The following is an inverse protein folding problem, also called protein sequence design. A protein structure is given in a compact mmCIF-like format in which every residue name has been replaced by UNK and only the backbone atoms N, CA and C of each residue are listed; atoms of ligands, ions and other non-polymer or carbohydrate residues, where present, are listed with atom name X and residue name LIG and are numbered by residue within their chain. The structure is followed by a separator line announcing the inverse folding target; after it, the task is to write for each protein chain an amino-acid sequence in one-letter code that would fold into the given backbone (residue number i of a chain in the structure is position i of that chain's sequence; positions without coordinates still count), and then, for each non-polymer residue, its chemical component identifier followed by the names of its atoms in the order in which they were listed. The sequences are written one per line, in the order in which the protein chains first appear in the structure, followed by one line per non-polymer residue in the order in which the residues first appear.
data_IF_613200705745
#
_entry.id   IF_613200705745
#
_cell.length_a   1.000
_cell.length_b   1.000
_cell.length_c   1.000
_cell.angle_alpha   90.00
_cell.angle_beta   90.00
_cell.angle_gamma   90.00
#
_symmetry.space_group_name_H-M   'P 1'
#
loop_
_entity.id
_entity.type
_entity.pdbx_description
1 polymer ?
#
# COMPACT_ATOMS: atom_id res chain seq x y z
N UNK A 1 23.66 15.00 -15.15
CA UNK A 1 23.05 16.60 -15.34
C UNK A 1 21.98 16.96 -15.82
N UNK A 2 21.97 16.81 -17.01
CA UNK A 2 20.34 17.00 -17.56
C UNK A 2 18.99 16.23 -17.09
N UNK A 3 19.03 15.22 -16.33
CA UNK A 3 18.03 14.36 -16.40
C UNK A 3 17.64 14.62 -14.90
N UNK A 4 18.56 15.16 -14.02
CA UNK A 4 18.54 15.50 -12.92
C UNK A 4 17.46 16.78 -12.97
N UNK A 5 17.79 17.60 -13.62
CA UNK A 5 17.79 19.36 -13.64
C UNK A 5 15.87 18.62 -14.05
N UNK A 6 15.72 18.08 -15.00
CA UNK A 6 14.19 17.59 -15.99
C UNK A 6 13.54 17.17 -14.52
N UNK A 7 13.96 16.69 -13.97
CA UNK A 7 13.32 15.55 -13.06
C UNK A 7 12.82 16.40 -11.31
N UNK A 8 13.67 17.94 -11.21
CA UNK A 8 13.65 18.78 -10.36
C UNK A 8 12.24 20.21 -11.11
N UNK A 9 12.00 20.12 -12.26
CA UNK A 9 11.14 20.69 -12.90
C UNK A 9 10.09 20.14 -13.01
N UNK A 10 9.95 18.64 -13.17
CA UNK A 10 9.01 17.83 -13.36
C UNK A 10 8.14 17.77 -11.45
N UNK A 11 8.53 17.42 -11.06
CA UNK A 11 8.40 17.39 -9.08
C UNK A 11 7.96 18.34 -8.92
N UNK A 12 8.45 19.59 -9.28
CA UNK A 12 7.70 21.07 -8.86
C UNK A 12 6.69 21.21 -9.59
N UNK A 13 6.62 20.92 -10.24
CA UNK A 13 5.02 20.84 -10.94
C UNK A 13 3.85 19.92 -10.69
N UNK A 14 4.68 18.47 -10.36
CA UNK A 14 3.39 17.66 -9.53
C UNK A 14 3.15 18.04 -8.61
N UNK A 15 4.38 18.42 -7.60
CA UNK A 15 3.56 19.04 -5.99
C UNK A 15 2.63 20.10 -5.77
N UNK A 16 2.59 20.71 -6.99
CA UNK A 16 1.88 22.58 -6.65
C UNK A 16 0.66 22.10 -7.91
N UNK A 17 0.60 20.93 -8.24
CA UNK A 17 -0.52 20.83 -8.94
C UNK A 17 -1.68 20.34 -7.84
N UNK A 18 -2.97 20.98 -8.12
CA UNK A 18 -3.96 20.53 -7.49
C UNK A 18 -4.98 19.52 -7.63
N UNK A 19 -4.45 18.34 -8.26
CA UNK A 19 -3.95 16.96 -8.26
C UNK A 19 -3.48 16.35 -7.53
N UNK A 20 -2.11 16.69 -7.08
CA UNK A 20 -1.07 16.43 -5.72
C UNK A 20 -1.76 16.78 -4.53
N UNK A 21 -2.03 18.08 -4.45
CA UNK A 21 -2.85 18.32 -3.08
C UNK A 21 -4.18 18.14 -2.73
N UNK A 22 -4.75 17.48 -3.74
CA UNK A 22 -6.24 17.11 -3.29
C UNK A 22 -6.02 15.59 -3.01
N UNK A 23 -5.01 14.81 -3.77
CA UNK A 23 -4.72 12.93 -3.30
C UNK A 23 -4.07 13.26 -1.87
N UNK A 24 -3.41 14.36 -1.48
CA UNK A 24 -2.87 14.76 0.13
C UNK A 24 -3.09 14.84 0.91
N UNK A 25 -4.58 15.80 0.63
CA UNK A 25 -5.38 15.99 1.48
C UNK A 25 -6.54 14.91 1.72
N UNK A 26 -6.70 14.59 0.81
CA UNK A 26 -7.97 13.28 0.79
C UNK A 26 -7.02 12.05 1.99
N UNK A 27 -6.11 11.70 1.30
CA UNK A 27 -4.96 10.46 2.36
C UNK A 27 -5.25 10.75 3.47
N UNK A 28 -4.79 12.43 3.81
CA UNK A 28 -4.04 12.82 5.11
C UNK A 28 -5.82 12.58 6.13
N UNK A 29 -6.38 13.12 5.66
CA UNK A 29 -8.12 12.51 6.33
C UNK A 29 -8.50 12.10 6.10
N UNK A 30 -8.64 10.77 5.25
CA UNK A 30 -8.37 9.13 5.88
C UNK A 30 -7.69 8.66 6.87
N UNK A 31 -6.99 9.19 6.62
CA UNK A 31 -5.60 8.37 8.22
C UNK A 31 -6.24 9.00 9.28
N UNK A 32 -6.49 10.38 9.46
CA UNK A 32 -6.92 10.89 10.85
C UNK A 32 -8.27 10.06 10.74
N UNK A 33 -9.28 9.85 10.20
CA UNK A 33 -10.16 9.03 10.25
C UNK A 33 -9.74 7.58 10.79
N UNK A 34 -9.14 7.37 10.99
CA UNK A 34 -8.24 5.47 11.14
C UNK A 34 -7.98 6.14 12.90
N UNK A 35 -7.41 7.14 13.21
CA UNK A 35 -7.06 7.43 14.63
C UNK A 35 -8.12 7.89 15.37
N UNK A 36 -9.32 8.60 15.05
CA UNK A 36 -10.57 8.28 15.88
C UNK A 36 -10.79 6.85 16.38
N UNK A 37 -10.81 6.02 15.50
CA UNK A 37 -11.11 4.59 15.75
C UNK A 37 -10.16 4.34 17.66
N UNK A 38 -8.99 4.52 17.52
CA UNK A 38 -8.28 4.41 18.59
C UNK A 38 -8.70 5.08 20.06
N UNK A 39 -9.03 6.42 19.45
CA UNK A 39 -10.15 7.31 20.98
C UNK A 39 -11.10 6.70 20.98
N UNK A 40 -12.09 5.81 20.14
CA UNK A 40 -12.95 5.32 20.92
C UNK A 40 -12.75 4.47 22.42
N UNK A 41 -13.80 4.87 23.47
CA UNK A 41 -13.40 3.36 24.28
C UNK A 41 -14.21 2.23 23.62
N UNK A 42 -12.75 1.07 23.98
CA UNK A 42 -13.63 0.01 23.22
C UNK A 42 -14.93 -0.74 23.55
N UNK A 43 -15.12 -1.21 22.35
CA UNK A 43 -17.19 -2.12 22.84
C UNK A 43 -17.42 -3.00 23.66
N UNK A 44 -15.84 -2.92 24.46
CA UNK A 44 -16.00 -4.19 25.72
C UNK A 44 -16.90 -3.43 26.86
N UNK A 45 -17.52 -2.08 26.52
CA UNK A 45 -18.40 -1.89 27.82
C UNK A 45 -19.91 -2.57 27.31
N UNK A 46 -20.25 -3.22 26.13
CA UNK A 46 -21.29 -3.73 25.80
C UNK A 46 -21.39 -5.62 25.86
N UNK A 47 -20.76 -6.03 26.88
CA UNK A 47 -20.59 -7.14 26.90
C UNK A 47 -20.47 -8.37 26.01
N UNK A 48 -19.93 -7.85 24.42
CA UNK A 48 -19.33 -8.60 23.29
C UNK A 48 -18.07 -8.82 23.76
N UNK A 49 -17.77 -10.63 23.66
CA UNK A 49 -16.40 -10.74 24.33
C UNK A 49 -15.80 -11.06 22.89
N UNK A 50 -14.92 -9.73 22.42
CA UNK A 50 -13.88 -10.22 21.10
C UNK A 50 -12.95 -11.10 21.68
N UNK A 51 -12.50 -11.92 21.23
CA UNK A 51 -11.82 -13.14 21.33
C UNK A 51 -10.29 -12.82 21.24
N UNK A 52 -9.77 -11.38 21.18
CA UNK A 52 -8.60 -11.07 21.59
C UNK A 52 -8.60 -9.76 22.48
N UNK A 53 -8.70 -10.53 23.60
CA UNK A 53 -8.06 -9.32 25.05
C UNK A 53 -6.57 -9.69 25.07
N UNK A 54 -5.67 -9.29 24.50
CA UNK A 54 -3.93 -8.96 25.12
C UNK A 54 -4.06 -8.49 26.08
N UNK A 55 -3.95 -8.48 27.30
CA UNK A 55 -4.25 -7.50 28.71
C UNK A 55 -2.68 -6.34 28.13
N UNK A 56 -2.76 -5.23 27.85
CA UNK A 56 -1.88 -4.39 27.16
C UNK A 56 -1.10 -3.56 28.47
N UNK A 57 0.33 -3.99 28.62
CA UNK A 57 1.15 -3.18 29.18
C UNK A 57 1.74 -1.73 28.75
N UNK A 58 1.35 -0.93 29.81
CA UNK A 58 0.95 0.51 29.42
C UNK A 58 1.72 1.22 28.17
N UNK A 59 2.51 1.34 27.83
CA UNK A 59 3.51 2.30 27.23
C UNK A 59 3.97 1.55 25.95
N UNK A 60 4.80 0.72 25.59
CA UNK A 60 5.24 -0.03 24.20
C UNK A 60 3.87 -0.28 23.32
N UNK A 61 2.82 -0.24 23.82
CA UNK A 61 1.86 -0.81 23.00
C UNK A 61 0.33 0.17 22.06
N UNK A 62 0.72 1.58 22.39
CA UNK A 62 -0.12 2.37 21.97
C UNK A 62 0.73 3.31 20.70
N UNK A 63 1.99 2.93 20.30
CA UNK A 63 2.41 2.88 18.95
C UNK A 63 1.52 1.93 18.29
N UNK A 64 1.90 1.25 18.85
CA UNK A 64 1.43 -0.45 17.63
C UNK A 64 -0.05 -0.09 17.49
N UNK A 65 -0.71 0.01 18.15
CA UNK A 65 -2.50 0.39 18.32
C UNK A 65 -2.95 1.50 17.19
N UNK A 66 -1.72 2.58 17.05
CA UNK A 66 -1.69 4.00 16.03
C UNK A 66 -1.74 3.12 14.68
N UNK A 67 -0.44 1.96 14.72
CA UNK A 67 -0.36 1.42 13.28
C UNK A 67 -0.86 0.94 12.84
N UNK A 68 -1.20 -0.34 13.77
CA UNK A 68 -2.85 -0.77 13.70
C UNK A 68 -3.93 -0.16 12.99
N UNK A 69 -4.31 0.98 13.32
CA UNK A 69 -5.48 2.06 13.05
C UNK A 69 -5.36 2.64 11.65
N UNK A 70 -4.03 2.83 11.55
CA UNK A 70 -3.60 3.57 10.71
C UNK A 70 -3.45 2.77 9.15
N UNK A 71 -2.84 1.25 9.85
CA UNK A 71 -2.48 0.51 8.47
C UNK A 71 -3.43 -0.29 7.63
N UNK A 72 -4.95 -0.10 8.24
CA UNK A 72 -5.86 -0.44 7.46
C UNK A 72 -6.40 0.89 5.61
N UNK A 73 -5.89 1.56 6.43
CA UNK A 73 -6.19 3.09 5.95
C UNK A 73 -5.06 2.89 4.86
N UNK A 74 -4.01 2.63 5.22
CA UNK A 74 -2.58 2.32 3.97
C UNK A 74 -2.89 1.37 2.92
N UNK A 75 -3.38 0.07 3.34
CA UNK A 75 -3.26 -0.71 2.58
C UNK A 75 -4.14 -0.59 1.78
N UNK A 76 -5.36 0.04 2.06
CA UNK A 76 -6.59 0.68 0.75
C UNK A 76 -6.12 1.58 -0.07
N UNK A 77 -5.06 2.53 0.78
CA UNK A 77 -5.18 4.49 0.36
C UNK A 77 -3.87 4.54 -0.56
N UNK A 78 -3.01 3.60 -0.13
CA UNK A 78 -1.18 3.72 -0.55
C UNK A 78 -1.57 3.09 -1.98
N UNK A 79 -2.10 1.78 -2.51
CA UNK A 79 -2.28 1.94 -3.78
C UNK A 79 -3.27 2.38 -4.44
N UNK A 80 -3.83 3.69 -4.22
CA UNK A 80 -4.91 4.22 -4.72
C UNK A 80 -3.92 5.64 -5.39
N UNK A 81 -3.16 6.18 -4.35
CA UNK A 81 -2.90 7.22 -4.51
C UNK A 81 -1.28 6.99 -4.95
N UNK A 82 -0.77 5.78 -5.32
CA UNK A 82 0.81 5.68 -6.00
C UNK A 82 -0.09 5.09 -7.92
N UNK A 83 -1.47 4.43 -8.29
CA UNK A 83 -1.95 4.89 -9.31
C UNK A 83 -2.37 5.86 -9.82
N UNK A 84 -2.87 7.01 -8.96
CA UNK A 84 -3.46 8.26 -9.43
C UNK A 84 -2.12 8.98 -9.39
N UNK A 85 -0.49 8.85 -9.27
CA UNK A 85 0.07 9.31 -9.40
C UNK A 85 1.34 9.01 -10.66
N UNK A 86 0.39 7.70 -11.37
CA UNK A 86 1.66 6.68 -12.07
C UNK A 86 0.94 6.46 -13.25
N UNK A 87 -0.81 6.95 -13.22
CA UNK A 87 -1.27 6.44 -14.72
C UNK A 87 -0.96 7.66 -15.94
N UNK A 88 -1.15 8.85 -15.78
CA UNK A 88 -0.55 10.03 -16.50
C UNK A 88 0.99 10.51 -16.63
N UNK A 89 1.59 8.74 -16.00
CA UNK A 89 3.63 9.87 -16.52
C UNK A 89 4.12 9.98 -17.75
N UNK A 90 3.44 8.87 -18.55
CA UNK A 90 3.87 8.74 -19.94
C UNK A 90 2.76 8.70 -20.57
N UNK A 91 1.77 8.20 -20.23
CA UNK A 91 0.43 8.50 -21.13
C UNK A 91 -0.01 10.05 -21.43
N UNK A 92 -0.21 10.89 -20.56
CA UNK A 92 -0.28 12.36 -20.15
C UNK A 92 0.34 13.29 -21.27
N UNK A 93 1.74 12.95 -21.71
CA UNK A 93 2.37 13.04 -22.19
C UNK A 93 2.23 13.08 -23.96
N UNK A 94 2.13 11.68 -23.97
CA UNK A 94 2.08 11.59 -25.67
C UNK A 94 0.56 12.27 -25.96
N UNK A 95 -0.34 12.03 -25.05
CA UNK A 95 -2.04 12.87 -25.76
C UNK A 95 -1.64 14.01 -25.57
N UNK A 96 -0.69 15.15 -24.90
CA UNK A 96 -0.16 16.14 -25.18
C UNK A 96 0.33 16.47 -26.32
N UNK A 97 0.96 15.55 -27.03
CA UNK A 97 2.12 15.65 -28.33
C UNK A 97 3.39 16.26 -27.40
N UNK A 98 3.58 16.66 -26.50
CA UNK A 98 4.51 17.20 -25.52
C UNK A 98 6.09 15.55 -25.74
N UNK A 99 5.59 14.77 -25.98
CA UNK A 99 7.00 13.79 -26.72
C UNK A 99 7.57 13.69 -27.80
N UNK A 100 6.27 14.46 -28.68
CA UNK A 100 6.70 14.74 -30.07
C UNK A 100 7.75 16.18 -30.14
N UNK A 101 7.43 17.11 -29.44
CA UNK A 101 8.56 18.40 -29.29
C UNK A 101 9.24 18.27 -28.34
N UNK A 102 9.74 17.04 -27.52
CA UNK A 102 10.93 16.87 -26.81
C UNK A 102 11.81 15.88 -27.40
N UNK A 103 11.40 15.36 -28.69
CA UNK A 103 12.41 14.90 -29.58
C UNK A 103 12.79 15.64 -30.65
N UNK A 104 12.33 16.64 -30.53
CA UNK A 104 12.75 17.48 -31.91
C UNK A 104 13.77 18.75 -31.25
N UNK A 105 14.15 18.05 -29.74
CA UNK A 105 15.11 18.98 -29.31
C UNK A 105 16.54 18.24 -29.09
N UNK A 106 17.73 18.82 -28.73
CA UNK A 106 19.16 17.94 -28.81
C UNK A 106 19.20 17.40 -27.24
N UNK A 107 18.16 16.57 -26.79
CA UNK A 107 18.49 16.12 -25.70
C UNK A 107 17.96 14.47 -25.67
N UNK A 108 19.22 13.80 -25.19
CA UNK A 108 18.73 12.21 -25.71
C UNK A 108 17.75 12.19 -24.47
N UNK A 109 16.72 11.11 -25.44
CA UNK A 109 15.93 10.58 -25.07
C UNK A 109 15.32 9.52 -23.82
N UNK A 110 16.52 9.30 -22.94
CA UNK A 110 16.67 8.54 -21.96
C UNK A 110 16.60 9.41 -20.93
N UNK A 111 17.45 10.53 -21.03
CA UNK A 111 17.22 11.61 -20.11
C UNK A 111 15.95 11.82 -19.70
N UNK A 112 14.96 12.00 -20.79
CA UNK A 112 14.01 12.72 -20.34
C UNK A 112 12.96 11.39 -19.68
N UNK A 113 13.12 10.44 -19.94
CA UNK A 113 12.28 9.46 -19.47
C UNK A 113 12.51 9.07 -18.00
N UNK A 114 14.41 8.84 -18.13
CA UNK A 114 14.19 8.66 -16.46
C UNK A 114 14.44 9.44 -15.52
N UNK A 115 14.55 11.33 -16.25
CA UNK A 115 14.00 12.68 -15.13
C UNK A 115 12.15 12.20 -14.82
N UNK A 116 11.69 11.99 -15.65
CA UNK A 116 10.09 12.10 -15.47
C UNK A 116 9.79 10.79 -14.51
N UNK A 117 10.54 9.84 -14.22
CA UNK A 117 10.29 8.28 -13.68
C UNK A 117 10.76 9.00 -12.21
N UNK A 118 12.15 9.53 -11.82
CA UNK A 118 12.58 10.02 -10.78
C UNK A 118 11.55 10.86 -10.31
N UNK A 119 10.98 11.69 -10.74
CA UNK A 119 9.93 13.08 -10.38
C UNK A 119 8.68 12.35 -10.16
N UNK A 120 8.39 11.67 -10.66
CA UNK A 120 7.01 10.82 -10.41
C UNK A 120 7.23 9.88 -9.25
N UNK A 121 8.55 9.38 -8.91
CA UNK A 121 8.95 8.46 -7.61
C UNK A 121 9.41 9.23 -6.98
N UNK A 122 9.86 10.36 -6.38
CA UNK A 122 10.01 11.63 -5.61
C UNK A 122 8.73 12.29 -5.28
N UNK A 123 7.99 12.42 -5.75
CA UNK A 123 6.41 13.07 -5.71
C UNK A 123 5.52 11.51 -4.91
N UNK A 124 5.89 10.99 -4.85
CA UNK A 124 4.84 9.57 -4.45
C UNK A 124 5.52 9.24 -3.31
N UNK A 125 7.14 9.24 -2.92
CA UNK A 125 7.45 9.38 -1.60
C UNK A 125 6.85 10.72 -0.51
N UNK A 126 7.15 11.99 -1.31
CA UNK A 126 6.73 12.80 -0.60
C UNK A 126 5.09 12.75 -0.26
N UNK A 127 3.98 12.30 -0.81
CA UNK A 127 2.83 12.20 -1.47
C UNK A 127 2.29 10.65 -0.35
N UNK A 128 3.34 10.13 0.27
CA UNK A 128 3.01 8.85 0.85
C UNK A 128 3.42 9.28 2.65
N UNK A 129 4.59 9.89 2.42
CA UNK A 129 5.47 10.63 4.08
C UNK A 129 5.03 11.35 4.43
N UNK A 130 4.50 12.15 3.59
CA UNK A 130 3.88 13.35 4.27
C UNK A 130 2.20 13.24 5.25
N UNK A 131 2.02 12.84 4.59
CA UNK A 131 0.25 12.07 4.97
C UNK A 131 0.87 11.05 6.71
N UNK A 132 1.33 10.39 6.38
CA UNK A 132 1.70 9.61 7.49
C UNK A 132 2.93 10.16 8.58
N UNK A 133 3.45 11.03 8.05
CA UNK A 133 3.73 11.78 9.24
C UNK A 133 3.09 12.68 10.24
N UNK A 134 2.08 13.44 9.26
CA UNK A 134 1.18 14.32 10.20
C UNK A 134 0.22 13.43 10.79
N UNK A 135 -0.08 12.63 10.45
CA UNK A 135 -1.03 11.31 11.14
C UNK A 135 -0.14 10.82 12.51
N UNK A 136 0.73 10.38 12.57
CA UNK A 136 1.74 9.89 12.96
C UNK A 136 1.84 11.29 14.64
N UNK A 137 2.83 12.17 13.77
CA UNK A 137 2.75 13.64 14.56
C UNK A 137 1.35 13.80 15.79
N UNK A 138 0.35 13.80 14.87
CA UNK A 138 -0.70 14.23 15.82
C UNK A 138 -1.69 13.22 16.29
N UNK A 139 -1.32 11.93 16.27
CA UNK A 139 -1.78 10.88 17.29
C UNK A 139 -0.78 10.46 18.45
N UNK A 140 0.50 11.28 18.35
CA UNK A 140 1.28 11.74 19.53
C UNK A 140 1.02 12.56 19.86
N UNK A 141 0.53 13.85 19.51
CA UNK A 141 -0.17 15.15 19.96
C UNK A 141 -1.25 14.98 21.12
N UNK A 142 -2.56 14.18 20.38
CA UNK A 142 -3.78 14.07 20.78
C UNK A 142 -3.99 12.74 21.81
N UNK A 143 -3.15 12.21 21.75
CA UNK A 143 -2.94 10.83 22.88
C UNK A 143 -1.64 10.94 24.07
N UNK A 144 -0.96 12.15 23.89
CA UNK A 144 -0.16 12.16 24.72
C UNK A 144 1.18 11.30 24.81
N UNK A 145 1.62 10.40 23.98
CA UNK A 145 2.56 9.66 23.88
C UNK A 145 3.98 10.08 23.59
N UNK A 146 4.62 9.72 24.68
CA UNK A 146 6.20 10.03 24.21
C UNK A 146 6.81 8.73 23.96
N UNK A 147 6.90 8.97 22.65
CA UNK A 147 7.71 8.13 21.69
C UNK A 147 9.32 7.39 21.94
N UNK A 148 9.62 6.46 22.49
CA UNK A 148 10.78 5.94 22.78
C UNK A 148 11.91 5.90 21.60
N UNK A 149 13.03 5.77 21.51
CA UNK A 149 14.29 5.62 20.13
C UNK A 149 13.31 4.57 19.44
N UNK A 150 13.05 3.06 20.02
CA UNK A 150 12.78 2.03 19.58
C UNK A 150 11.80 2.38 18.66
N UNK A 151 10.43 2.99 19.28
CA UNK A 151 8.91 3.76 18.70
C UNK A 151 9.23 4.44 17.25
N UNK A 152 10.40 5.17 17.42
CA UNK A 152 10.87 6.04 16.41
C UNK A 152 11.67 5.02 14.85
N UNK A 153 12.35 4.09 15.57
CA UNK A 153 13.02 3.03 14.51
C UNK A 153 12.02 2.31 14.14
N UNK A 154 10.79 1.90 14.37
CA UNK A 154 9.49 1.18 13.74
C UNK A 154 8.99 1.73 13.32
N UNK A 155 8.60 3.37 13.32
CA UNK A 155 7.96 4.12 12.48
C UNK A 155 8.84 4.49 11.15
N UNK A 156 10.17 4.41 11.41
CA UNK A 156 10.45 4.86 10.09
C UNK A 156 10.95 3.63 9.39
N UNK A 157 11.14 2.22 9.94
CA UNK A 157 11.08 0.93 8.97
C UNK A 157 9.36 1.15 8.69
N UNK A 158 8.45 1.48 9.10
CA UNK A 158 7.16 1.03 8.93
C UNK A 158 6.99 1.91 7.48
N UNK A 159 7.46 3.11 7.55
CA UNK A 159 7.64 4.11 6.28
C UNK A 159 8.07 3.38 4.96
N UNK A 160 9.78 3.12 5.73
CA UNK A 160 10.49 2.29 4.43
C UNK A 160 9.16 1.21 3.86
N UNK A 161 8.80 0.27 4.62
CA UNK A 161 7.94 -0.63 4.03
C UNK A 161 6.57 -0.28 2.94
N UNK A 162 5.97 1.09 3.48
CA UNK A 162 4.94 1.79 2.69
C UNK A 162 5.44 2.06 1.78
N UNK A 163 6.62 2.71 1.37
CA UNK A 163 7.64 3.53 0.65
C UNK A 163 8.06 2.16 -0.66
N UNK A 164 8.14 1.37 0.24
CA UNK A 164 8.21 0.30 -1.11
C UNK A 164 6.69 -0.63 -1.74
N UNK A 165 5.88 -0.37 -0.93
CA UNK A 165 4.30 -1.16 -1.51
C UNK A 165 4.33 0.01 -2.66
N UNK A 166 3.97 1.17 -2.09
CA UNK A 166 3.95 2.13 -2.85
C UNK A 166 4.33 2.68 -4.18
N UNK A 167 5.35 2.33 -4.17
CA UNK A 167 6.47 1.35 -5.31
C UNK A 167 5.61 0.71 -6.49
N UNK A 168 5.68 -0.42 -5.82
CA UNK A 168 4.76 -1.38 -6.66
C UNK A 168 4.10 -1.53 -7.72
N UNK A 169 3.09 -0.49 -6.79
CA UNK A 169 1.41 -0.05 -7.31
C UNK A 169 1.96 1.04 -8.28
N UNK A 170 2.56 1.73 -8.18
CA UNK A 170 3.14 3.11 -9.10
C UNK A 170 3.89 2.20 -9.72
N UNK A 171 4.93 1.24 -10.27
CA UNK A 171 5.35 0.56 -11.02
C UNK A 171 4.57 0.42 -12.07
N UNK A 172 3.80 -0.19 -11.58
CA UNK A 172 2.42 -1.26 -12.24
C UNK A 172 1.88 0.08 -13.11
N UNK A 173 1.14 0.98 -12.28
CA UNK A 173 0.50 2.04 -12.88
C UNK A 173 1.70 2.98 -14.49
N UNK A 174 2.81 2.87 -13.80
CA UNK A 174 4.06 3.60 -15.14
C UNK A 174 3.47 3.07 -16.26
N UNK A 175 3.67 1.36 -15.87
CA UNK A 175 3.61 0.28 -16.94
C UNK A 175 2.31 -0.06 -17.45
N UNK A 176 0.98 0.56 -16.92
CA UNK A 176 -0.44 0.63 -17.86
C UNK A 176 -0.37 2.06 -18.96
N UNK A 177 0.23 3.09 -18.33
CA UNK A 177 0.53 4.21 -19.04
C UNK A 177 1.59 4.40 -20.41
N UNK A 178 2.40 3.00 -19.91
CA UNK A 178 3.34 3.07 -20.91
C UNK A 178 2.91 2.03 -22.28
N UNK A 179 2.01 1.31 -21.99
CA UNK A 179 1.21 0.34 -23.23
C UNK A 179 -0.01 0.73 -23.61
N UNK A 180 -0.86 1.69 -23.01
CA UNK A 180 -2.13 2.24 -23.35
C UNK A 180 -1.91 3.20 -23.96
N UNK A 181 -0.89 4.86 -23.57
CA UNK A 181 -0.98 5.30 -23.94
C UNK A 181 -1.52 6.19 -23.86
N UNK A 182 -3.14 6.00 -23.24
CA UNK A 182 -4.41 6.63 -22.70
C UNK A 182 -4.07 6.61 -21.62
N UNK A 183 -4.34 8.14 -20.64
CA UNK A 183 -4.70 8.23 -19.13
C UNK A 183 -5.57 7.76 -18.31
N UNK A 184 -6.97 7.87 -19.28
CA UNK A 184 -7.89 7.10 -18.65
C UNK A 184 -8.25 5.94 -19.12
N UNK A 185 -7.69 5.30 -19.63
CA UNK A 185 -7.06 3.53 -20.09
C UNK A 185 -6.24 3.23 -19.34
N UNK A 186 -5.28 3.86 -18.80
CA UNK A 186 -4.17 3.29 -17.80
C UNK A 186 -4.85 3.36 -16.22
N UNK A 187 -5.43 4.45 -16.13
CA UNK A 187 -5.94 4.46 -15.04
C UNK A 187 -7.27 3.26 -14.38
N UNK A 188 -7.97 3.38 -15.42
CA UNK A 188 -8.83 2.29 -15.52
C UNK A 188 -8.42 0.53 -15.17
N UNK A 189 -6.97 0.39 -15.74
CA UNK A 189 -6.40 -0.71 -15.54
C UNK A 189 -5.89 -0.64 -14.28
N UNK A 190 -5.18 0.25 -13.72
CA UNK A 190 -4.46 0.53 -12.61
C UNK A 190 -5.78 -0.01 -11.48
N UNK A 191 -6.69 1.35 -11.76
CA UNK A 191 -7.99 0.81 -10.12
C UNK A 191 -8.68 -0.99 -10.59
N UNK A 192 -8.86 -0.95 -11.60
CA UNK A 192 -9.25 -2.38 -12.24
C UNK A 192 -8.44 -3.61 -11.48
N UNK A 193 -6.69 -3.73 -11.37
CA UNK A 193 -5.80 -4.28 -11.07
C UNK A 193 -6.18 -4.31 -9.51
N UNK A 194 -6.01 -3.00 -9.06
CA UNK A 194 -5.99 -2.47 -7.71
C UNK A 194 -7.61 -3.76 -6.91
N UNK A 195 -8.47 -2.76 -7.67
CA UNK A 195 -9.86 -3.42 -7.06
C UNK A 195 -9.82 -5.25 -7.11
N UNK A 196 -9.31 -5.40 -7.76
CA UNK A 196 -9.34 -7.34 -8.29
C UNK A 196 -8.60 -7.66 -7.17
N UNK A 197 -6.84 -7.01 -6.75
CA UNK A 197 -6.49 -7.57 -5.52
C UNK A 197 -7.00 -7.45 -3.88
N UNK A 198 -7.46 -6.06 -4.01
CA UNK A 198 -7.81 -5.90 -2.93
C UNK A 198 -8.98 -6.62 -2.52
N UNK A 199 -10.24 -6.86 -3.21
CA UNK A 199 -11.37 -7.07 -3.19
C UNK A 199 -11.83 -8.17 -3.68
N UNK A 200 -11.90 -8.46 -4.54
CA UNK A 200 -12.04 -9.72 -5.75
C UNK A 200 -11.52 -11.16 -5.14
N UNK A 201 -10.51 -10.98 -5.25
CA UNK A 201 -9.37 -12.26 -5.10
C UNK A 201 -9.44 -12.60 -3.55
N UNK A 202 -9.50 -11.97 -2.37
CA UNK A 202 -9.79 -12.27 -1.24
C UNK A 202 -11.22 -12.99 -0.95
N UNK A 203 -12.49 -12.15 -1.69
CA UNK A 203 -13.60 -12.73 -1.67
C UNK A 203 -13.74 -14.09 -2.30
N UNK A 204 -13.45 -14.01 -3.45
CA UNK A 204 -13.19 -15.26 -4.50
C UNK A 204 -12.32 -16.74 -3.69
N UNK A 205 -11.44 -16.09 -2.85
CA UNK A 205 -10.44 -17.33 -2.21
C UNK A 205 -11.37 -18.09 -1.30
N UNK A 206 -12.21 -17.00 -0.53
CA UNK A 206 -12.92 -17.61 0.92
C UNK A 206 -13.96 -18.71 -0.15
N UNK A 207 -14.92 -17.78 -1.07
CA UNK A 207 -15.34 -18.73 -1.66
C UNK A 207 -15.35 -20.40 -2.50
N UNK A 208 -13.97 -20.04 -3.31
CA UNK A 208 -12.77 -21.33 -3.40
C UNK A 208 -13.35 -22.48 -2.44
N UNK A 209 -12.38 -21.64 -1.26
CA UNK A 209 -11.85 -22.55 -0.16
C UNK A 209 -13.44 -23.61 0.20
N UNK A 210 -14.21 -22.55 0.94
CA UNK A 210 -15.68 -23.39 0.96
C UNK A 210 -16.10 -24.25 -0.03
N UNK A 211 -15.84 -24.26 -1.23
CA UNK A 211 -16.12 -24.75 -2.07
C UNK A 211 -15.51 -26.10 -2.18
N UNK A 212 -14.48 -26.16 -1.47
CA UNK A 212 -13.27 -27.76 -1.37
C UNK A 212 -13.37 -27.97 -0.24
N UNK A 213 -13.53 -27.08 0.77
CA UNK A 213 -13.43 -27.91 2.32
C UNK A 213 -14.79 -28.01 2.94
N UNK A 214 -15.85 -27.39 2.48
CA UNK A 214 -17.28 -27.87 2.63
C UNK A 214 -17.62 -26.38 3.60
N UNK A 215 -18.98 -26.31 4.43
CA UNK A 215 -18.98 -25.45 5.68
C UNK A 215 -18.00 -25.78 6.46
N UNK A 216 -17.92 -24.67 7.73
CA UNK A 216 -17.05 -24.71 8.83
C UNK A 216 -17.75 -25.84 9.67
N UNK A 217 -17.23 -26.84 10.30
CA UNK A 217 -17.30 -27.53 11.20
C UNK A 217 -17.39 -27.08 12.61
N UNK A 218 -18.29 -26.86 13.28
CA UNK A 218 -18.19 -26.18 14.56
C UNK A 218 -18.52 -27.14 15.45
N UNK A 219 -17.34 -27.40 16.49
CA UNK A 219 -16.94 -28.11 17.78
C UNK A 219 -17.20 -26.75 19.19
N UNK A 220 -18.37 -28.11 20.19
CA UNK A 220 -19.27 -27.24 21.50
C UNK A 220 -17.61 -27.45 22.47
N UNK A 221 -16.80 -26.31 22.94
CA UNK A 221 -15.92 -26.87 23.68
C UNK A 221 -16.39 -25.96 24.58
N UNK A 222 -16.32 -27.50 26.12
CA UNK A 222 -17.48 -26.92 27.52
C UNK A 222 -16.24 -26.44 28.05
N UNK A 223 -16.04 -24.85 28.81
CA UNK A 223 -15.44 -24.00 29.48
C UNK A 223 -16.40 -23.73 30.35
N UNK A 224 -16.14 -24.73 31.77
CA UNK A 224 -16.50 -24.44 32.82
C UNK A 224 -18.24 -24.46 32.67
N UNK A 225 -19.11 -23.75 33.03
CA UNK A 225 -20.53 -23.52 32.75
C UNK A 225 -21.18 -23.14 31.14
N UNK A 226 -19.40 -22.21 30.60
CA UNK A 226 -20.05 -21.64 29.50
C UNK A 226 -20.08 -23.11 28.23
N UNK A 227 -20.56 -22.67 27.33
CA UNK A 227 -20.69 -23.46 26.12
C UNK A 227 -20.10 -22.69 24.99
N UNK A 228 -18.63 -22.70 24.56
CA UNK A 228 -18.05 -22.54 23.70
C UNK A 228 -18.43 -23.01 22.50
N UNK A 229 -18.50 -22.22 21.17
CA UNK A 229 -19.26 -22.86 19.92
C UNK A 229 -17.51 -22.05 19.28
N UNK A 230 -16.76 -23.11 19.19
CA UNK A 230 -15.13 -22.76 18.23
C UNK A 230 -15.33 -23.67 17.16
N UNK A 231 -14.66 -23.07 16.01
CA UNK A 231 -14.45 -23.88 14.62
C UNK A 231 -13.83 -24.86 15.01
N UNK A 232 -13.67 -26.00 14.02
CA UNK A 232 -12.72 -26.84 13.71
C UNK A 232 -11.11 -26.40 13.61
N UNK A 233 -9.96 -26.81 14.70
CA UNK A 233 -8.72 -26.35 14.21
C UNK A 233 -8.28 -26.52 13.14
N UNK A 234 -8.54 -28.17 12.74
CA UNK A 234 -7.79 -28.70 11.19
C UNK A 234 -8.29 -27.59 10.34
N UNK A 235 -10.10 -27.56 10.27
CA UNK A 235 -10.71 -27.02 9.11
C UNK A 235 -9.59 -25.49 9.44
N UNK A 236 -9.88 -24.74 10.40
CA UNK A 236 -9.34 -23.43 9.97
C UNK A 236 -7.59 -23.52 9.52
N UNK A 237 -6.60 -24.21 9.96
CA UNK A 237 -5.65 -24.36 9.51
C UNK A 237 -5.55 -24.63 8.17
N UNK A 238 -6.28 -25.50 7.35
CA UNK A 238 -6.28 -25.75 6.25
C UNK A 238 -7.01 -25.04 5.39
N UNK A 239 -7.99 -23.63 5.89
CA UNK A 239 -8.59 -22.72 5.25
C UNK A 239 -7.44 -21.73 5.35
N UNK A 240 -6.76 -21.32 5.99
CA UNK A 240 -5.75 -20.16 6.46
C UNK A 240 -4.49 -20.97 5.68
N UNK A 241 -4.18 -21.91 5.72
CA UNK A 241 -2.86 -22.59 4.39
C UNK A 241 -3.20 -22.24 3.23
N UNK A 242 -4.69 -22.88 2.61
CA UNK A 242 -4.96 -22.30 1.40
C UNK A 242 -5.09 -21.21 0.71
N UNK A 243 -5.78 -20.11 1.70
CA UNK A 243 -6.13 -18.83 1.57
C UNK A 243 -4.45 -18.08 1.56
N UNK A 244 -3.73 -18.13 1.99
CA UNK A 244 -2.32 -17.63 2.28
C UNK A 244 -1.86 -18.25 0.72
N UNK A 245 -1.75 -19.19 0.28
CA UNK A 245 -1.22 -19.49 -0.94
C UNK A 245 -1.88 -18.38 -2.36
N UNK A 246 -3.56 -18.64 -1.97
CA UNK A 246 -4.13 -17.61 -3.06
C UNK A 246 -3.74 -16.13 -2.76
N UNK A 247 -3.66 -15.70 -1.80
CA UNK A 247 -3.24 -14.44 -1.48
C UNK A 247 -1.86 -13.89 -1.74
N UNK A 248 -1.31 -14.89 -2.01
CA UNK A 248 0.53 -14.91 -1.91
C UNK A 248 0.60 -14.45 -3.13
N UNK A 249 -0.35 -14.21 -4.44
CA UNK A 249 -0.28 -13.76 -5.77
C UNK A 249 -0.40 -12.45 -5.56
N UNK A 250 -0.86 -11.67 -4.71
CA UNK A 250 -0.71 -10.06 -4.53
C UNK A 250 -0.41 -9.47 -4.05
N UNK A 251 0.22 -8.17 -4.05
CA UNK A 251 1.02 -7.26 -3.52
C UNK A 251 0.76 -7.07 -2.07
N UNK A 252 -0.78 -6.89 -1.86
CA UNK A 252 -1.50 -6.92 -0.52
C UNK A 252 -1.03 -7.47 0.37
N UNK A 253 -1.11 -8.84 0.38
CA UNK A 253 -0.73 -9.87 1.09
C UNK A 253 0.80 -9.94 1.81
N UNK A 254 1.67 -9.38 0.70
CA UNK A 254 2.69 -9.05 0.85
C UNK A 254 3.31 -8.07 1.85
N UNK A 255 2.27 -7.14 1.98
CA UNK A 255 2.61 -5.82 2.43
C UNK A 255 2.16 -5.69 3.76
N UNK A 256 0.95 -6.78 3.73
CA UNK A 256 0.04 -7.09 5.16
C UNK A 256 0.76 -8.26 6.09
N UNK A 257 1.51 -9.08 5.56
CA UNK A 257 2.13 -10.45 6.27
C UNK A 257 3.58 -9.37 7.26
N UNK A 258 4.25 -8.39 6.17
CA UNK A 258 5.25 -7.49 7.10
C UNK A 258 4.68 -6.43 8.17
N UNK A 259 3.36 -5.82 7.62
CA UNK A 259 2.92 -5.06 8.57
C UNK A 259 2.71 -5.93 9.70
N UNK A 260 1.72 -7.49 10.36
CA UNK A 260 1.84 -7.93 11.06
C UNK A 260 2.99 -8.23 11.93
N UNK A 261 3.96 -8.38 11.31
CA UNK A 261 5.67 -8.48 11.68
C UNK A 261 5.98 -7.87 12.43
N UNK A 262 5.50 -6.65 12.03
CA UNK A 262 6.18 -5.09 12.90
C UNK A 262 5.77 -4.70 14.23
N UNK A 263 4.11 -5.15 13.90
CA UNK A 263 2.83 -5.14 14.80
C UNK A 263 3.40 -5.78 15.97
N UNK A 264 3.50 -7.58 15.75
CA UNK A 264 3.41 -8.30 15.99
C UNK A 264 5.16 -8.91 17.35
N UNK A 265 6.05 -8.21 16.10
CA UNK A 265 7.52 -8.52 16.73
C UNK A 265 8.30 -7.23 17.05
N UNK A 266 9.38 -7.70 17.70
CA UNK A 266 10.63 -6.58 17.75
C UNK A 266 10.57 -6.30 16.25
N UNK A 267 10.65 -6.43 14.66
CA UNK A 267 10.90 -6.00 13.65
C UNK A 267 10.63 -7.60 12.82
N UNK A 268 11.06 -7.11 11.36
CA UNK A 268 10.91 -7.92 10.39
C UNK A 268 11.80 -9.02 10.16
N UNK A 269 11.52 -10.17 10.58
CA UNK A 269 11.82 -11.85 10.88
C UNK A 269 12.05 -12.34 9.54
N UNK A 270 11.20 -12.12 8.53
CA UNK A 270 11.00 -12.60 7.21
C UNK A 270 10.84 -11.34 6.19
N UNK A 271 11.83 -11.92 5.11
CA UNK A 271 12.13 -10.22 3.82
C UNK A 271 11.43 -10.91 2.90
N UNK A 272 11.12 -11.86 2.75
CA UNK A 272 10.63 -12.23 1.50
C UNK A 272 9.33 -11.70 0.41
N UNK A 273 8.27 -10.97 1.89
CA UNK A 273 7.14 -9.90 1.41
C UNK A 273 7.81 -8.64 0.55
N UNK A 274 9.23 -8.59 1.40
CA UNK A 274 10.08 -7.29 1.01
C UNK A 274 10.70 -7.49 -0.59
N UNK A 275 10.73 -8.39 -0.77
CA UNK A 275 12.06 -9.21 -2.19
C UNK A 275 11.15 -9.17 -3.16
N UNK A 276 9.43 -9.53 -2.35
CA UNK A 276 8.96 -10.19 -4.11
C UNK A 276 7.98 -8.60 -4.00
N UNK A 277 7.66 -7.15 -3.36
CA UNK A 277 7.45 -6.16 -3.78
C UNK A 277 8.62 -5.65 -4.58
N UNK A 278 9.70 -5.56 -4.19
CA UNK A 278 10.86 -4.80 -4.98
C UNK A 278 11.51 -5.60 -6.01
N UNK A 279 11.03 -6.92 -6.31
CA UNK A 279 11.41 -7.55 -7.30
C UNK A 279 10.53 -7.41 -8.66
N UNK A 280 9.02 -7.17 -7.85
CA UNK A 280 8.03 -6.99 -8.90
C UNK A 280 7.90 -5.48 -9.13
N UNK A 281 8.14 -4.50 -8.37
CA UNK A 281 8.49 -3.02 -8.87
C UNK A 281 9.79 -2.58 -9.87
N UNK A 282 10.26 -3.68 -9.59
CA UNK A 282 11.83 -3.67 -10.48
C UNK A 282 11.60 -4.45 -12.08
N UNK A 283 10.92 -5.53 -12.12
CA UNK A 283 10.28 -5.81 -13.31
C UNK A 283 9.50 -5.05 -13.92
N UNK A 284 8.36 -4.31 -13.09
CA UNK A 284 7.42 -3.64 -13.68
C UNK A 284 8.21 -2.45 -14.65
N UNK A 285 8.62 -1.86 -13.53
CA UNK A 285 9.82 -0.67 -14.62
C UNK A 285 10.30 -1.15 -15.62
N UNK A 286 11.26 -2.18 -15.50
CA UNK A 286 12.09 -2.73 -16.65
C UNK A 286 11.01 -3.14 -17.83
N UNK A 287 10.12 -3.31 -17.95
CA UNK A 287 9.44 -4.03 -18.54
C UNK A 287 8.65 -2.58 -19.21
N UNK A 288 8.33 -1.94 -18.29
CA UNK A 288 8.22 0.01 -18.48
C UNK A 288 8.35 0.26 -19.85
N UNK A 289 9.78 0.24 -19.32
CA UNK A 289 10.97 1.25 -20.26
C UNK A 289 11.20 0.18 -21.89
N UNK A 290 11.17 -0.96 -21.55
CA UNK A 290 11.61 -1.86 -22.98
C UNK A 290 10.11 -1.71 -23.60
N UNK A 291 8.79 -1.69 -23.36
CA UNK A 291 7.77 -1.11 -24.24
C UNK A 291 8.19 0.06 -24.55
N UNK A 292 8.33 1.47 -23.50
CA UNK A 292 8.59 2.52 -23.94
C UNK A 292 9.76 2.73 -25.40
N UNK A 293 10.81 2.22 -24.97
CA UNK A 293 11.77 2.17 -26.35
C UNK A 293 11.48 1.21 -27.45
N UNK A 294 10.74 0.02 -27.54
CA UNK A 294 10.23 -0.75 -28.80
C UNK A 294 9.13 -0.07 -29.69
N UNK A 295 8.45 1.08 -28.94
CA UNK A 295 6.81 1.21 -29.68
C UNK A 295 7.18 2.79 -30.00
N UNK A 296 8.20 3.37 -30.00
CA UNK A 296 8.53 4.74 -30.58
C UNK A 296 9.72 4.28 -31.45
N UNK A 297 10.14 3.22 -31.97
CA UNK A 297 11.34 2.65 -33.05
C UNK A 297 10.09 2.42 -34.24
N UNK A 298 9.14 2.08 -33.54
CA UNK A 298 8.23 1.83 -34.93
C UNK A 298 7.33 3.45 -35.25
#
# INVERSE_FOLDING_TARGET
MKALEIAKVEFGNIVRSNKFLAIVAIFTLMLLSGLCRVTEPSAATLGVPSATTHEVKSNEKLCVKVMEAIGYSVLILVPVVAVMLGFDVISGKVEKGIVRTLLAQPVFRDHIIVGTFVAGLTSLLVGVAMPLALSLSLAVLLLGITPSLADIALLVTYLGVVAVFALAYYALSVFFSTVTGNSVKSLAAGILVWLFSSFMLPSLSTAIIRLLLGPPKFEQVQMGQMVVIKTDSEYMRKFTDLQSKILSLTLDYHFRVIQDQLLLGPGIKDYTGLVVLIAFSLATLIASFTVFVKREVR
#
